data_IF_038348968403
#
_entry.id   IF_038348968403
#
_cell.length_a   1.000
_cell.length_b   1.000
_cell.length_c   1.000
_cell.angle_alpha   90.00
_cell.angle_beta   90.00
_cell.angle_gamma   90.00
#
_symmetry.space_group_name_H-M   'P 1'
#
loop_
_entity.id
_entity.type
_entity.pdbx_description
1 polymer ?
#
# COMPACT_ATOMS: atom_id res chain seq x y z
N UNK A 1 -22.36 7.42 12.73
CA UNK A 1 -21.64 6.97 12.89
C UNK A 1 -21.08 6.31 11.90
N UNK A 2 -20.19 7.22 10.70
CA UNK A 2 -19.86 6.52 9.21
C UNK A 2 -18.58 6.95 8.83
N UNK A 3 -18.18 5.48 9.96
CA UNK A 3 -17.32 5.08 8.93
C UNK A 3 -16.76 5.06 7.92
N UNK A 4 -16.25 5.32 6.76
CA UNK A 4 -16.41 4.79 5.62
C UNK A 4 -16.14 3.63 5.25
N UNK A 5 -16.34 2.70 4.75
CA UNK A 5 -16.49 1.45 4.31
C UNK A 5 -15.33 1.10 3.87
N UNK A 6 -14.11 0.39 4.68
CA UNK A 6 -13.02 -0.11 4.69
C UNK A 6 -12.51 -1.55 5.17
N UNK A 7 -12.37 -2.31 3.67
CA UNK A 7 -11.47 -3.28 4.29
C UNK A 7 -10.60 -3.93 3.97
N UNK A 8 -9.17 -3.79 5.02
CA UNK A 8 -8.52 -3.94 5.08
C UNK A 8 -7.85 -5.36 4.67
N UNK A 9 -6.91 -5.94 4.36
CA UNK A 9 -6.38 -7.41 4.29
C UNK A 9 -5.16 -7.28 3.73
N UNK A 10 -4.20 -8.30 4.80
CA UNK A 10 -2.39 -8.82 4.49
C UNK A 10 -2.17 -9.90 5.13
N UNK A 11 -1.70 -10.64 3.86
CA UNK A 11 -1.57 -12.39 4.83
C UNK A 11 -0.02 -12.80 5.10
N UNK A 12 0.55 -12.89 6.12
CA UNK A 12 1.49 -13.53 6.43
C UNK A 12 2.82 -13.28 5.48
N UNK A 13 2.08 -13.75 4.14
CA UNK A 13 2.84 -14.46 3.24
C UNK A 13 3.33 -12.74 2.35
N UNK A 14 2.44 -11.94 2.26
CA UNK A 14 2.23 -10.49 1.87
C UNK A 14 3.40 -9.58 2.40
N UNK A 15 2.89 -9.92 3.83
CA UNK A 15 3.97 -8.98 4.92
C UNK A 15 5.66 -10.14 4.70
N UNK A 16 5.83 -10.97 4.74
CA UNK A 16 7.17 -11.55 4.26
C UNK A 16 7.53 -11.68 3.13
N UNK A 17 6.93 -11.57 1.94
CA UNK A 17 7.54 -11.01 0.94
C UNK A 17 7.77 -9.31 0.86
N UNK A 18 7.25 -8.71 1.23
CA UNK A 18 7.09 -7.15 1.40
C UNK A 18 9.00 -6.69 2.25
N UNK A 19 8.88 -7.72 2.89
CA UNK A 19 10.04 -7.48 3.86
C UNK A 19 11.50 -7.72 3.36
N UNK A 20 11.09 -9.22 2.75
CA UNK A 20 12.88 -9.85 2.01
C UNK A 20 13.35 -8.83 0.29
N UNK A 21 12.22 -7.59 -0.25
CA UNK A 21 12.31 -7.52 -1.47
C UNK A 21 11.92 -6.23 -1.73
N UNK A 22 11.19 -5.16 -0.94
CA UNK A 22 10.80 -4.04 -0.47
C UNK A 22 12.15 -3.34 -1.51
N UNK A 23 13.44 -2.97 -0.39
CA UNK A 23 14.30 -2.51 -0.94
C UNK A 23 15.08 -2.22 -2.13
N UNK A 24 14.81 -3.94 -3.01
CA UNK A 24 15.78 -4.27 -4.09
C UNK A 24 14.51 -4.33 -5.91
N UNK A 25 12.99 -4.25 -5.39
CA UNK A 25 11.92 -4.69 -6.26
C UNK A 25 10.86 -3.39 -6.50
N UNK A 26 10.80 -3.10 -8.17
CA UNK A 26 9.66 -1.97 -8.07
C UNK A 26 8.57 -2.89 -7.23
N UNK A 27 7.92 -1.90 -7.20
CA UNK A 27 6.45 -1.95 -6.31
C UNK A 27 5.24 -1.15 -7.16
N UNK A 28 4.22 -2.43 -7.19
CA UNK A 28 2.89 -1.66 -8.29
C UNK A 28 1.70 -1.56 -7.20
N UNK A 29 1.10 0.06 -7.48
CA UNK A 29 -0.18 0.15 -6.87
C UNK A 29 -1.29 -0.30 -8.32
N UNK A 30 -2.57 -1.11 -8.03
CA UNK A 30 -3.48 -1.10 -8.65
C UNK A 30 -4.82 -0.94 -7.81
N UNK A 31 -5.74 -0.08 -8.99
CA UNK A 31 -6.96 0.15 -8.47
C UNK A 31 -7.80 -0.53 -9.53
N UNK A 32 -8.67 -1.37 -9.28
CA UNK A 32 -9.46 -1.79 -10.18
C UNK A 32 -10.70 -0.92 -10.07
N UNK A 33 -11.40 -0.14 -10.41
CA UNK A 33 -12.35 0.53 -10.39
C UNK A 33 -13.69 0.41 -10.78
N UNK A 34 -14.48 -0.88 -9.69
CA UNK A 34 -15.97 -1.20 -10.36
C UNK A 34 -16.10 -2.49 -9.68
N UNK A 35 -15.18 -3.61 -9.20
CA UNK A 35 -15.76 -4.67 -8.88
C UNK A 35 -16.86 -5.23 -8.02
N UNK A 36 -17.90 -3.75 -7.37
CA UNK A 36 -19.20 -4.56 -6.88
C UNK A 36 -19.78 -3.32 -6.62
N UNK A 37 -20.57 -3.08 -7.63
CA UNK A 37 -21.84 -2.31 -7.02
C UNK A 37 -23.09 -2.92 -5.76
N UNK A 38 -22.43 -2.63 -4.89
CA UNK A 38 -23.38 -3.09 -3.57
C UNK A 38 -23.84 -2.41 -3.17
N UNK A 39 -25.58 -2.78 -3.66
CA UNK A 39 -26.21 -1.66 -2.65
C UNK A 39 -26.61 -0.18 -3.28
N UNK A 40 -26.12 -0.19 -5.07
CA UNK A 40 -25.92 1.08 -5.58
C UNK A 40 -24.59 2.46 -5.01
N UNK A 41 -23.92 1.52 -4.38
CA UNK A 41 -22.65 2.16 -3.95
C UNK A 41 -21.62 1.44 -4.76
N UNK A 42 -20.44 2.51 -5.51
CA UNK A 42 -19.35 2.23 -6.05
C UNK A 42 -18.19 1.63 -4.76
N UNK A 43 -17.70 0.04 -5.14
CA UNK A 43 -16.68 -0.10 -4.65
C UNK A 43 -14.97 0.41 -5.52
N UNK A 44 -14.39 0.36 -4.50
CA UNK A 44 -12.93 0.15 -5.25
C UNK A 44 -11.72 -0.93 -5.02
N UNK A 45 -11.55 -1.91 -5.42
CA UNK A 45 -10.86 -2.68 -4.85
C UNK A 45 -9.18 -2.10 -5.39
N UNK A 46 -8.69 -2.04 -4.15
CA UNK A 46 -7.17 -1.82 -4.42
C UNK A 46 -5.86 -3.06 -4.22
N UNK A 47 -5.10 -2.87 -5.10
CA UNK A 47 -4.05 -4.23 -4.94
C UNK A 47 -2.44 -3.29 -4.37
N UNK A 48 -1.68 -3.79 -3.70
CA UNK A 48 -0.22 -3.40 -3.82
C UNK A 48 0.49 -4.70 -4.23
N UNK A 49 0.90 -4.60 -5.27
CA UNK A 49 1.81 -5.97 -5.85
C UNK A 49 3.22 -5.88 -5.82
N UNK A 50 3.98 -6.76 -5.66
CA UNK A 50 5.15 -6.87 -6.00
C UNK A 50 5.61 -7.32 -7.32
N UNK A 51 6.37 -7.01 -8.36
CA UNK A 51 6.28 -7.77 -9.50
C UNK A 51 7.48 -8.97 -9.21
N UNK A 52 7.35 -10.20 -10.35
CA UNK A 52 8.02 -11.03 -9.93
C UNK A 52 9.82 -11.00 -10.27
N UNK A 53 10.53 -11.87 -9.54
CA UNK A 53 12.01 -11.88 -9.90
C UNK A 53 12.34 -12.75 -11.39
N UNK A 54 11.33 -13.43 -11.80
CA UNK A 54 11.16 -13.78 -13.02
C UNK A 54 10.79 -12.94 -14.27
N UNK A 55 11.56 -12.45 -15.46
CA UNK A 55 11.28 -11.71 -16.67
C UNK A 55 9.71 -12.34 -16.71
N UNK A 56 8.73 -12.04 -16.77
CA UNK A 56 7.34 -12.75 -17.20
C UNK A 56 6.10 -12.87 -16.70
N UNK A 57 7.49 -13.20 -15.09
CA UNK A 57 6.93 -14.20 -13.78
C UNK A 57 5.51 -13.39 -13.18
N UNK A 58 4.68 -14.12 -12.25
CA UNK A 58 3.43 -13.60 -11.59
C UNK A 58 3.65 -12.55 -10.36
N UNK A 59 3.43 -11.37 -10.40
CA UNK A 59 3.09 -10.42 -9.67
C UNK A 59 2.48 -10.76 -7.98
N UNK A 60 3.23 -11.22 -6.97
CA UNK A 60 2.58 -11.34 -5.63
C UNK A 60 2.06 -10.33 -4.89
N UNK A 61 0.97 -10.42 -4.62
CA UNK A 61 0.10 -9.40 -3.83
C UNK A 61 0.55 -9.02 -2.46
N UNK A 62 0.98 -8.30 -2.35
CA UNK A 62 1.07 -7.83 -0.74
C UNK A 62 -0.05 -7.39 0.47
N UNK A 63 -0.80 -6.94 -0.34
CA UNK A 63 -1.89 -6.30 0.89
C UNK A 63 -3.11 -5.60 -0.15
N UNK A 64 -3.78 -6.09 -0.30
CA UNK A 64 -5.38 -5.58 -0.48
C UNK A 64 -5.92 -4.52 0.28
N UNK A 65 -6.90 -3.46 -0.02
CA UNK A 65 -8.20 -2.84 0.53
C UNK A 65 -9.18 -2.57 -0.22
N UNK A 66 -10.09 -3.17 0.15
CA UNK A 66 -11.54 -2.30 -0.50
C UNK A 66 -12.52 -1.18 0.51
N UNK A 67 -12.34 0.09 -0.40
CA UNK A 67 -13.17 1.05 -0.13
C UNK A 67 -14.07 1.53 -0.48
N UNK A 68 -15.53 2.05 -0.15
CA UNK A 68 -16.56 2.94 -0.94
C UNK A 68 -16.13 4.41 -1.48
N UNK A 69 -14.83 4.79 -0.75
CA UNK A 69 -14.07 5.57 -0.60
C UNK A 69 -13.22 6.12 -1.46
N UNK A 70 -12.63 6.86 -2.70
CA UNK A 70 -11.32 7.06 -3.38
C UNK A 70 -10.60 8.07 -3.19
N UNK A 71 -9.49 8.41 -1.91
CA UNK A 71 -9.21 9.40 -1.66
C UNK A 71 -7.63 9.40 -1.62
N UNK A 72 -7.00 9.74 -1.33
CA UNK A 72 -5.27 9.43 -0.98
C UNK A 72 -5.00 9.35 0.56
N UNK A 73 -6.02 9.73 1.25
CA UNK A 73 -5.85 9.41 2.50
C UNK A 73 -6.24 8.31 3.08
N UNK A 74 -7.58 7.70 2.31
CA UNK A 74 -7.89 6.22 1.96
C UNK A 74 -6.32 5.15 1.91
N UNK A 75 -5.80 5.69 1.04
CA UNK A 75 -4.64 4.91 0.74
C UNK A 75 -3.47 4.61 1.89
N UNK A 76 -3.30 6.26 2.57
CA UNK A 76 -2.23 6.79 3.79
C UNK A 76 -2.38 5.74 4.92
N UNK A 77 -3.79 5.81 5.61
CA UNK A 77 -4.58 4.89 6.31
C UNK A 77 -4.45 3.81 6.07
N UNK A 78 -4.66 3.06 4.60
CA UNK A 78 -4.47 1.35 4.29
C UNK A 78 -2.69 1.20 5.01
N UNK A 79 -2.10 1.94 4.21
CA UNK A 79 -0.40 1.79 3.89
C UNK A 79 -0.53 1.75 5.66
N UNK A 80 -0.39 3.15 6.65
CA UNK A 80 -0.31 3.28 7.95
C UNK A 80 -0.74 1.58 8.72
N UNK A 81 -1.97 1.38 8.53
CA UNK A 81 -2.50 -0.50 8.62
C UNK A 81 -1.52 -1.39 8.52
N UNK A 82 -0.82 -1.38 7.54
CA UNK A 82 -0.01 -2.12 6.80
C UNK A 82 1.40 -2.20 7.56
N UNK A 83 2.03 -0.92 8.02
CA UNK A 83 3.43 -0.20 8.52
C UNK A 83 3.12 -1.05 10.05
N UNK A 84 2.05 -1.08 10.64
CA UNK A 84 2.01 -0.94 11.77
C UNK A 84 1.86 -2.59 12.20
N UNK A 85 1.65 -3.52 11.50
CA UNK A 85 1.39 -4.78 11.14
C UNK A 85 2.77 -5.40 11.13
N UNK A 86 3.53 -4.83 9.54
CA UNK A 86 4.76 -5.18 9.62
C UNK A 86 5.60 -5.03 10.62
N UNK A 87 5.64 -3.71 11.45
CA UNK A 87 6.14 -3.78 12.61
C UNK A 87 5.67 -4.51 14.12
N UNK A 88 4.97 -4.77 14.00
CA UNK A 88 4.48 -6.19 14.60
C UNK A 88 5.11 -7.31 15.10
N UNK A 89 5.50 -7.73 13.54
CA UNK A 89 5.89 -9.10 12.61
C UNK A 89 7.69 -8.69 12.86
N UNK A 90 8.31 -7.75 12.62
CA UNK A 90 9.73 -8.15 12.54
C UNK A 90 10.25 -6.97 13.21
N UNK A 91 9.35 -6.35 14.28
CA UNK A 91 10.22 -5.60 15.19
C UNK A 91 10.11 -4.09 14.95
N UNK A 92 9.52 -3.16 16.17
CA UNK A 92 9.64 -1.86 15.98
C UNK A 92 11.01 -0.95 15.48
N UNK A 93 12.05 -1.81 15.85
CA UNK A 93 13.48 -1.59 15.42
C UNK A 93 14.07 -1.24 13.96
N UNK A 94 13.19 -2.38 13.47
CA UNK A 94 13.40 -2.06 11.75
C UNK A 94 12.64 -0.98 11.13
N UNK A 95 13.55 -0.23 10.30
CA UNK A 95 13.01 0.70 9.63
C UNK A 95 12.24 0.11 8.32
N UNK A 96 10.98 0.98 8.17
CA UNK A 96 10.12 0.25 7.21
C UNK A 96 10.99 0.21 5.52
N UNK A 97 10.82 -0.97 4.86
CA UNK A 97 11.94 -0.79 3.44
C UNK A 97 11.16 0.47 2.83
N UNK A 98 11.51 1.22 2.18
CA UNK A 98 11.51 1.93 1.15
C UNK A 98 11.72 1.22 -0.47
N UNK A 99 10.57 1.29 -1.08
CA UNK A 99 10.91 0.99 -2.77
C UNK A 99 11.63 1.71 -3.43
N UNK A 100 12.75 1.10 -4.08
CA UNK A 100 13.58 1.68 -5.35
C UNK A 100 12.21 2.46 -6.33
N UNK A 101 10.99 1.83 -6.61
CA UNK A 101 10.49 2.53 -7.69
C UNK A 101 9.17 2.37 -7.25
N UNK A 102 8.24 2.92 -7.54
CA UNK A 102 6.27 2.35 -7.50
C UNK A 102 6.14 2.92 -8.68
N UNK A 103 5.27 1.96 -9.25
CA UNK A 103 4.29 1.94 -10.47
C UNK A 103 3.08 2.12 -9.79
N UNK A 104 2.40 2.85 -11.46
CA UNK A 104 0.80 2.90 -10.29
C UNK A 104 0.16 3.77 -11.70
N UNK A 105 -1.24 3.18 -11.56
CA UNK A 105 -1.98 4.16 -13.40
C UNK A 105 -1.80 5.65 -12.60
N UNK A 106 -1.51 6.69 -13.07
CA UNK A 106 -1.23 8.18 -13.19
C UNK A 106 -2.53 8.57 -12.35
N UNK A 107 -3.19 8.33 -11.31
CA UNK A 107 -4.23 8.96 -10.73
C UNK A 107 -3.44 9.58 -9.77
N UNK A 108 -3.92 10.68 -9.21
CA UNK A 108 -2.93 11.61 -8.24
C UNK A 108 -2.97 10.76 -6.98
N UNK A 109 -4.23 10.02 -7.04
CA UNK A 109 -4.56 9.64 -5.55
C UNK A 109 -3.25 8.57 -4.98
N UNK A 110 -2.75 7.78 -6.13
CA UNK A 110 -1.46 6.75 -5.49
C UNK A 110 -0.55 8.30 -5.51
N UNK A 111 -0.25 9.06 -6.32
CA UNK A 111 1.28 10.02 -6.53
C UNK A 111 1.36 10.32 -4.95
N UNK A 112 -0.09 10.94 -4.88
CA UNK A 112 -0.01 11.84 -3.32
C UNK A 112 0.17 10.49 -2.12
N UNK A 113 -0.82 9.56 -1.81
CA UNK A 113 -0.41 8.76 -1.41
C UNK A 113 0.66 8.04 -1.02
N UNK A 114 1.78 7.95 -1.82
CA UNK A 114 2.86 7.00 -2.18
C UNK A 114 4.39 8.20 -1.87
N UNK A 115 4.14 9.76 -1.81
CA UNK A 115 4.89 10.97 -1.26
C UNK A 115 4.60 10.76 0.41
N UNK A 116 3.32 10.64 0.70
CA UNK A 116 3.02 10.74 1.99
C UNK A 116 3.69 9.62 2.81
N UNK A 117 3.43 8.12 2.28
CA UNK A 117 3.90 7.29 2.59
C UNK A 117 5.45 6.61 3.32
N UNK A 118 6.01 7.33 1.61
CA UNK A 118 7.30 6.52 1.74
C UNK A 118 8.60 8.12 2.18
N UNK A 119 8.10 9.13 1.79
CA UNK A 119 9.13 10.46 1.73
C UNK A 119 8.44 10.99 2.69
N UNK A 120 7.06 11.13 3.56
CA UNK A 120 6.66 11.55 4.78
C UNK A 120 7.69 12.36 6.03
N UNK A 121 9.00 10.55 6.40
CA UNK A 121 9.59 11.08 7.40
C UNK A 121 10.65 11.96 7.10
N UNK A 122 11.08 12.00 5.76
CA UNK A 122 12.23 13.03 5.13
C UNK A 122 11.98 14.68 5.62
N UNK A 123 11.07 14.58 6.02
CA UNK A 123 10.61 16.43 6.22
C UNK A 123 10.77 16.77 7.46
N UNK A 124 10.22 15.59 8.48
CA UNK A 124 9.94 15.60 9.81
C UNK A 124 11.52 15.83 10.40
N UNK A 125 12.56 14.62 10.38
CA UNK A 125 13.77 14.28 10.81
C UNK A 125 14.76 15.49 10.38
N UNK A 126 14.47 16.34 9.33
CA UNK A 126 15.18 17.30 9.09
C UNK A 126 15.15 18.57 9.59
N UNK A 127 13.91 18.95 10.07
CA UNK A 127 13.70 19.86 10.89
C UNK A 127 13.83 19.72 12.93
N UNK A 128 14.50 18.13 12.99
CA UNK A 128 14.46 18.03 14.75
C UNK A 128 16.40 17.45 14.99
N UNK A 129 17.07 18.33 13.54
CA UNK A 129 18.65 18.55 13.47
C UNK A 129 18.79 19.81 13.35
#
# INVERSE_FOLDING_TARGET
STDPLRLICFTAGGIATYHRFASSMPLSWDATGGIIINYGKRIFYYELTMSSLQKGGLSLPITVMVSASHGAMDIVHWMNCFIEKYKQVYGFSNTFPKPPIIHCDRSSVFLLASIQVFNGDETMNRYIE
#
